data_IF_133797756945
#
_entry.id   IF_133797756945
#
_cell.length_a   1.000
_cell.length_b   1.000
_cell.length_c   1.000
_cell.angle_alpha   90.00
_cell.angle_beta   90.00
_cell.angle_gamma   90.00
#
_symmetry.space_group_name_H-M   'P 1'
#
loop_
_entity.id
_entity.type
_entity.pdbx_description
1 polymer ?
#
# COMPACT_ATOMS: atom_id res chain seq x y z
N UNK A 1 1.65 -4.04 7.68
CA UNK A 1 1.11 -3.44 7.04
C UNK A 1 -0.84 -3.84 6.76
N UNK A 2 -0.95 -3.06 5.94
CA UNK A 2 -2.64 -3.01 5.59
C UNK A 2 -2.99 -3.69 3.97
N UNK A 3 -4.16 -4.21 3.81
CA UNK A 3 -4.65 -4.41 2.75
C UNK A 3 -3.41 -6.12 2.17
N UNK A 4 -3.25 -6.76 3.41
CA UNK A 4 -2.64 -8.23 3.60
C UNK A 4 -3.33 -9.26 3.15
N UNK A 5 -4.73 -9.27 3.50
CA UNK A 5 -5.50 -10.52 2.60
C UNK A 5 -5.48 -11.06 1.87
N UNK A 6 -5.28 -10.58 0.92
CA UNK A 6 -5.13 -10.63 -0.85
C UNK A 6 -4.23 -10.07 -2.12
N UNK A 7 -4.28 -10.89 -2.87
CA UNK A 7 -4.17 -9.36 -4.45
C UNK A 7 -2.37 -9.04 -3.97
N UNK A 8 -2.04 -7.88 -4.31
CA UNK A 8 -0.97 -7.32 -4.13
C UNK A 8 -0.23 -6.91 -2.69
N UNK A 9 -1.01 -6.55 -1.79
CA UNK A 9 -0.42 -6.60 -0.77
C UNK A 9 -0.31 -8.11 0.49
N UNK A 10 -0.72 -9.29 -0.12
CA UNK A 10 -0.26 -10.44 0.15
C UNK A 10 0.18 -10.90 -0.48
N UNK A 11 0.83 -10.32 -1.48
CA UNK A 11 2.28 -10.66 -2.56
C UNK A 11 3.31 -10.15 -1.77
N UNK A 12 3.47 -8.79 -1.32
CA UNK A 12 4.58 -8.24 -0.77
C UNK A 12 4.48 -9.02 0.82
N UNK A 13 3.63 -8.71 1.86
CA UNK A 13 4.27 -9.35 2.76
C UNK A 13 4.42 -11.07 2.58
N UNK A 14 4.31 -12.04 1.47
CA UNK A 14 5.25 -12.95 1.42
C UNK A 14 6.33 -12.87 0.99
N UNK A 15 6.39 -12.11 0.00
CA UNK A 15 8.21 -11.52 -0.14
C UNK A 15 8.76 -11.10 1.00
N UNK A 16 8.48 -9.78 1.87
CA UNK A 16 9.01 -9.45 2.81
C UNK A 16 8.78 -10.79 3.80
N UNK A 17 8.22 -11.60 4.42
CA UNK A 17 8.72 -12.31 5.24
C UNK A 17 9.45 -13.57 5.00
N UNK A 18 9.54 -13.88 3.41
CA UNK A 18 10.88 -14.96 2.89
C UNK A 18 11.99 -13.93 2.81
N UNK A 19 12.45 -12.75 3.16
CA UNK A 19 13.27 -11.73 2.91
C UNK A 19 13.59 -11.77 4.75
N UNK A 20 12.81 -12.37 5.57
CA UNK A 20 13.34 -12.20 6.93
C UNK A 20 12.80 -11.26 7.31
N UNK A 21 11.92 -10.59 7.13
CA UNK A 21 10.94 -9.79 7.72
C UNK A 21 10.08 -10.47 8.79
N UNK A 22 9.74 -9.86 10.40
CA UNK A 22 8.57 -9.87 10.87
C UNK A 22 7.62 -8.99 10.57
N UNK A 23 6.62 -9.98 10.54
CA UNK A 23 5.05 -9.17 9.58
C UNK A 23 3.86 -8.52 10.18
N UNK A 24 3.53 -7.85 10.87
CA UNK A 24 2.22 -7.19 11.50
C UNK A 24 1.25 -6.69 10.55
N UNK A 25 0.64 -7.80 9.75
CA UNK A 25 -0.14 -7.87 8.88
C UNK A 25 -1.80 -7.67 9.15
N UNK A 26 -2.27 -6.77 8.57
CA UNK A 26 -3.98 -6.11 8.82
C UNK A 26 -4.83 -6.03 7.60
N UNK A 27 -6.40 -6.40 8.03
CA UNK A 27 -7.23 -6.61 6.73
C UNK A 27 -8.82 -6.25 7.38
N UNK A 28 -9.85 -6.08 7.22
CA UNK A 28 -10.79 -5.80 7.74
C UNK A 28 -11.26 -7.20 8.18
N UNK A 29 -11.61 -7.95 7.32
CA UNK A 29 -12.05 -9.44 7.86
C UNK A 29 -11.17 -10.43 8.73
N UNK A 30 -11.44 -10.60 9.82
CA UNK A 30 -10.85 -11.66 10.54
C UNK A 30 -10.22 -12.88 10.21
N UNK A 31 -11.15 -13.88 9.98
CA UNK A 31 -10.90 -14.90 9.45
C UNK A 31 -10.13 -15.36 8.38
N UNK A 32 -10.49 -14.59 7.35
CA UNK A 32 -9.62 -14.58 6.45
C UNK A 32 -8.10 -13.97 6.23
N UNK A 33 -8.02 -12.82 7.04
CA UNK A 33 -6.34 -12.15 8.02
C UNK A 33 -5.88 -13.47 8.51
N UNK A 34 -6.57 -14.17 9.52
CA UNK A 34 -5.91 -15.31 10.25
C UNK A 34 -5.52 -16.27 9.03
N UNK A 35 -6.10 -17.04 8.15
CA UNK A 35 -6.09 -17.51 6.78
C UNK A 35 -4.61 -17.52 6.22
N UNK A 36 -4.86 -15.81 5.61
CA UNK A 36 -3.81 -15.91 5.32
C UNK A 36 -2.36 -15.28 6.28
N UNK A 37 -2.33 -15.79 7.30
CA UNK A 37 -1.26 -15.04 8.43
C UNK A 37 -0.36 -16.60 8.43
N UNK A 38 -1.23 -17.43 8.64
CA UNK A 38 -0.63 -18.86 9.04
C UNK A 38 -0.67 -19.16 7.89
N UNK A 39 -0.85 -18.94 6.69
CA UNK A 39 -0.41 -19.49 5.39
C UNK A 39 1.00 -18.86 5.36
N UNK A 40 1.20 -17.51 5.34
CA UNK A 40 2.10 -16.92 5.28
C UNK A 40 3.47 -17.52 6.53
N UNK A 41 2.90 -17.78 7.52
CA UNK A 41 3.58 -18.32 8.84
C UNK A 41 4.71 -19.65 8.25
N UNK A 42 3.87 -20.27 7.59
CA UNK A 42 4.84 -21.42 7.02
C UNK A 42 5.10 -21.52 5.90
N UNK A 43 5.44 -20.14 5.13
CA UNK A 43 6.42 -19.89 3.72
C UNK A 43 7.50 -18.93 4.47
N UNK A 44 7.45 -18.04 5.62
CA UNK A 44 8.33 -17.19 5.79
C UNK A 44 9.25 -17.57 6.85
N UNK A 45 10.34 -17.13 6.91
CA UNK A 45 10.77 -17.37 8.54
C UNK A 45 10.72 -16.40 9.62
N UNK A 46 10.56 -15.66 9.30
CA UNK A 46 9.62 -14.45 10.60
C UNK A 46 8.37 -14.41 11.26
N UNK A 47 8.07 -13.67 12.39
CA UNK A 47 6.84 -14.22 13.26
C UNK A 47 5.70 -13.13 11.84
N UNK A 48 4.35 -13.87 11.81
CA UNK A 48 3.99 -13.13 11.74
C UNK A 48 2.20 -12.60 12.44
N UNK A 49 1.83 -11.53 12.50
CA UNK A 49 0.87 -11.32 13.25
C UNK A 49 0.04 -10.28 12.63
N UNK A 50 -1.28 -10.86 12.85
CA UNK A 50 -2.56 -10.82 12.21
C UNK A 50 -3.20 -9.41 13.15
N UNK A 51 -3.33 -7.98 12.82
CA UNK A 51 -4.70 -7.11 13.37
C UNK A 51 -5.71 -6.72 13.00
N UNK A 52 -6.42 -7.50 13.00
CA UNK A 52 -8.16 -6.76 12.23
C UNK A 52 -8.15 -5.64 12.16
N UNK A 53 -8.30 -4.84 11.07
CA UNK A 53 -8.85 -3.19 11.44
C UNK A 53 -9.53 -3.10 10.33
N UNK A 54 -10.53 -1.86 10.70
CA UNK A 54 -11.94 -1.00 9.83
C UNK A 54 -10.90 0.03 9.40
N UNK A 55 -10.31 0.44 8.17
CA UNK A 55 -9.78 1.32 7.94
C UNK A 55 -10.62 2.90 7.96
N UNK A 56 -12.09 2.35 7.93
CA UNK A 56 -13.31 3.55 8.21
C UNK A 56 -12.48 4.44 9.82
N UNK A 57 -12.34 3.54 10.50
CA UNK A 57 -12.27 3.77 12.02
C UNK A 57 -11.11 3.74 12.67
N UNK A 58 -10.92 5.07 12.59
CA UNK A 58 -9.99 6.03 13.34
C UNK A 58 -9.38 5.02 14.60
N UNK A 59 -9.76 4.79 15.18
CA UNK A 59 -9.22 3.68 16.53
C UNK A 59 -8.84 2.11 16.49
N UNK A 60 -9.24 2.21 15.08
CA UNK A 60 -8.70 0.69 14.49
C UNK A 60 -7.24 0.86 13.85
N UNK A 61 -7.07 1.89 13.53
CA UNK A 61 -6.05 2.12 12.69
C UNK A 61 -5.04 3.05 13.19
N UNK A 62 -4.57 3.66 14.57
CA UNK A 62 -4.11 3.54 15.75
C UNK A 62 -3.68 2.11 16.59
N UNK A 63 -5.08 1.91 16.80
CA UNK A 63 -5.03 0.21 17.63
C UNK A 63 -3.60 -0.45 16.66
N UNK A 64 -4.13 -0.53 15.70
CA UNK A 64 -2.69 -1.35 14.55
C UNK A 64 -1.38 -0.48 14.76
N UNK A 65 -1.35 0.35 14.52
CA UNK A 65 0.25 0.97 14.94
C UNK A 65 0.56 0.77 16.35
N UNK A 66 -0.27 0.53 17.63
CA UNK A 66 0.20 0.44 18.76
C UNK A 66 0.68 -0.70 19.01
N UNK A 67 -0.31 -1.99 18.25
CA UNK A 67 -0.18 -3.25 18.18
C UNK A 67 0.99 -4.14 17.74
N UNK A 68 1.40 -3.18 16.56
CA UNK A 68 2.79 -3.20 15.79
C UNK A 68 4.27 -2.57 16.97
N UNK A 69 4.05 -1.40 17.35
CA UNK A 69 5.02 -1.15 18.19
C UNK A 69 5.45 -1.69 19.04
N UNK A 70 3.87 -2.17 20.01
CA UNK A 70 4.22 -2.93 21.02
C UNK A 70 5.00 -4.25 20.79
N UNK A 71 4.84 -4.75 19.95
CA UNK A 71 5.52 -6.50 19.50
C UNK A 71 6.94 -6.45 19.37
N UNK A 72 6.88 -5.31 18.38
CA UNK A 72 8.42 -5.22 17.76
C UNK A 72 9.13 -3.81 18.09
N UNK A 73 8.95 -2.74 18.65
CA UNK A 73 9.47 -1.37 18.88
C UNK A 73 10.18 -1.13 17.80
N UNK A 74 9.81 -1.50 16.55
CA UNK A 74 10.68 -0.87 15.48
C UNK A 74 9.91 -1.13 13.97
N UNK A 75 10.01 -0.49 12.83
CA UNK A 75 8.77 -0.46 12.14
C UNK A 75 10.19 -0.15 10.14
N UNK A 76 10.80 -1.16 10.39
CA UNK A 76 11.41 -0.94 8.66
C UNK A 76 10.64 -0.10 7.60
N UNK A 77 9.45 -0.81 7.41
CA UNK A 77 8.50 -1.09 6.50
C UNK A 77 7.25 -1.00 6.49
N UNK A 78 6.57 0.48 6.17
CA UNK A 78 5.22 0.98 6.29
C UNK A 78 4.69 0.59 4.64
N UNK A 79 4.25 -0.50 4.68
CA UNK A 79 2.81 -0.64 3.82
C UNK A 79 1.03 -0.71 3.79
N UNK A 80 1.06 0.62 2.99
CA UNK A 80 -0.01 1.70 2.84
C UNK A 80 -1.03 0.43 1.63
N UNK A 81 -1.41 -0.45 1.67
CA UNK A 81 -1.74 -1.62 0.57
C UNK A 81 -3.47 -1.53 0.51
N UNK A 82 -4.11 -0.90 1.60
CA UNK A 82 -5.89 -1.07 2.45
C UNK A 82 -6.19 -0.31 0.78
N UNK A 83 -7.31 -0.46 0.17
CA UNK A 83 -7.84 0.54 -0.73
C UNK A 83 -9.20 -0.10 -1.17
N UNK A 84 -10.11 0.78 -1.59
CA UNK A 84 -11.41 0.24 -2.58
C UNK A 84 -11.24 1.36 -3.80
N UNK A 85 -12.34 0.81 -4.66
CA UNK A 85 -12.49 1.45 -5.92
C UNK A 85 -13.67 1.60 -6.46
N UNK A 86 -14.45 2.22 -6.79
CA UNK A 86 -15.99 1.88 -7.48
C UNK A 86 -15.94 2.65 -8.98
N UNK A 87 -16.58 2.23 -9.64
CA UNK A 87 -16.54 2.72 -10.97
C UNK A 87 -17.73 3.02 -11.29
N UNK A 88 -17.94 4.28 -11.79
CA UNK A 88 -19.10 4.89 -12.10
C UNK A 88 -19.01 6.07 -12.67
N UNK A 89 -19.76 6.92 -13.54
CA UNK A 89 -19.77 8.24 -14.71
C UNK A 89 -19.97 9.18 -12.92
N UNK A 90 -18.99 10.42 -13.07
CA UNK A 90 -18.92 11.27 -12.06
C UNK A 90 -20.47 12.07 -11.56
N UNK A 91 -21.17 12.03 -12.60
CA UNK A 91 -22.25 12.70 -12.42
C UNK A 91 -23.31 11.53 -11.49
N UNK A 92 -22.99 10.26 -11.53
CA UNK A 92 -23.73 9.29 -10.63
C UNK A 92 -23.31 8.57 -9.63
N UNK A 93 -21.87 8.83 -9.44
CA UNK A 93 -20.90 8.98 -7.69
C UNK A 93 -22.01 9.12 -6.38
N UNK A 94 -22.39 8.40 -6.57
CA UNK A 94 -22.81 8.80 -4.78
C UNK A 94 -22.04 9.39 -3.39
N UNK A 95 -22.29 10.40 -2.83
CA UNK A 95 -22.06 10.52 -1.55
C UNK A 95 -21.12 9.20 -0.68
N UNK A 96 -22.25 8.61 -0.54
CA UNK A 96 -21.36 7.72 0.36
C UNK A 96 -20.55 6.75 -0.38
N UNK A 97 -20.35 6.39 -1.49
CA UNK A 97 -19.01 6.17 -2.54
C UNK A 97 -17.85 7.05 -2.15
N UNK A 98 -18.03 7.97 -2.10
CA UNK A 98 -17.24 9.28 -2.24
C UNK A 98 -16.32 9.33 -0.78
N UNK A 99 -17.13 9.35 0.21
CA UNK A 99 -16.72 8.91 1.85
C UNK A 99 -16.07 7.72 2.26
N UNK A 100 -16.65 6.66 1.91
CA UNK A 100 -16.23 5.33 2.29
C UNK A 100 -14.48 5.26 1.39
N UNK A 101 -14.55 6.15 0.05
CA UNK A 101 -13.08 5.69 -1.06
C UNK A 101 -11.99 6.87 -0.09
N UNK A 102 -12.51 7.82 0.55
CA UNK A 102 -11.28 9.24 0.74
C UNK A 102 -11.23 8.45 2.43
N UNK A 103 -12.19 8.17 3.07
CA UNK A 103 -11.90 7.48 4.46
C UNK A 103 -10.93 6.39 4.48
N UNK A 104 -11.00 5.31 3.82
CA UNK A 104 -10.30 4.13 3.26
C UNK A 104 -8.63 4.53 2.70
N UNK A 105 -9.00 4.76 1.38
CA UNK A 105 -7.63 5.24 0.57
C UNK A 105 -7.14 6.08 1.31
N UNK A 106 -7.57 7.46 1.54
CA UNK A 106 -6.65 8.29 2.28
C UNK A 106 -6.39 8.49 3.64
N UNK A 107 -7.77 8.95 4.16
CA UNK A 107 -7.43 9.20 5.94
C UNK A 107 -6.83 8.53 6.85
N UNK A 108 -7.33 6.87 6.74
CA UNK A 108 -6.72 5.58 7.00
C UNK A 108 -4.67 6.02 6.53
N UNK A 109 -4.82 6.05 5.48
CA UNK A 109 -3.19 5.95 4.85
C UNK A 109 -2.04 7.39 6.25
N UNK A 110 -3.38 8.69 6.06
CA UNK A 110 -2.90 9.80 6.79
C UNK A 110 -2.52 9.67 8.02
N UNK A 111 -3.71 8.93 8.89
CA UNK A 111 -3.35 8.33 10.15
C UNK A 111 -2.24 7.65 10.60
N UNK A 112 -2.17 6.83 9.42
CA UNK A 112 -1.09 5.38 9.78
C UNK A 112 0.27 6.26 9.71
N UNK A 113 0.48 7.04 8.58
CA UNK A 113 1.41 7.70 8.36
C UNK A 113 2.01 8.11 9.94
N UNK A 114 0.65 9.54 10.03
CA UNK A 114 1.39 10.22 11.14
C UNK A 114 1.57 9.67 12.44
N UNK A 115 1.25 8.58 12.71
CA UNK A 115 1.46 7.66 14.23
C UNK A 115 2.55 6.53 13.78
N UNK A 116 2.68 6.12 12.66
CA UNK A 116 3.97 5.42 12.40
C UNK A 116 5.14 6.55 12.46
N UNK A 117 5.54 7.69 11.81
CA UNK A 117 6.63 8.61 11.83
C UNK A 117 7.40 8.83 12.80
N UNK A 118 6.80 8.94 14.29
CA UNK A 118 8.15 8.59 15.08
C UNK A 118 8.76 7.36 15.04
N UNK A 119 8.14 6.20 14.91
CA UNK A 119 8.42 4.74 15.15
C UNK A 119 9.55 4.64 14.07
N UNK A 120 9.43 5.23 12.66
CA UNK A 120 10.04 5.11 11.49
C UNK A 120 11.17 6.07 11.92
N UNK A 121 10.97 6.87 12.14
CA UNK A 121 12.49 7.92 12.32
C UNK A 121 13.05 6.98 13.56
N UNK A 122 12.56 6.43 14.58
CA UNK A 122 13.51 5.90 15.21
C UNK A 122 14.58 4.78 14.69
N UNK A 123 13.56 3.75 13.52
CA UNK A 123 14.54 2.98 13.19
C UNK A 123 15.12 3.13 12.15
N UNK A 124 15.22 4.30 11.63
CA UNK A 124 15.72 4.83 10.89
C UNK A 124 17.36 5.22 11.13
N UNK A 125 16.91 6.06 12.67
CA UNK A 125 18.06 6.41 12.73
C UNK A 125 19.15 5.34 13.69
N UNK A 126 18.69 3.76 14.15
CA UNK A 126 19.56 2.92 14.40
C UNK A 126 19.66 1.65 12.96
N UNK A 127 19.38 2.72 11.29
CA UNK A 127 19.76 1.47 10.48
C UNK A 127 20.26 2.78 9.66
N UNK A 128 21.24 3.01 9.33
CA UNK A 128 22.07 4.43 8.63
C UNK A 128 22.24 4.11 7.34
N UNK A 129 22.31 2.59 7.19
CA UNK A 129 22.24 2.10 5.32
C UNK A 129 21.28 1.65 4.62
N UNK A 130 20.02 1.62 5.32
CA UNK A 130 18.75 1.49 5.08
C UNK A 130 17.39 2.47 5.19
N UNK A 131 17.77 3.02 6.50
CA UNK A 131 16.77 3.87 6.46
C UNK A 131 15.35 2.93 7.40
N UNK A 132 14.41 4.02 6.92
CA UNK A 132 12.91 3.43 6.99
C UNK A 132 12.16 3.55 5.72
N UNK A 133 11.08 2.98 5.42
CA UNK A 133 10.68 2.93 4.10
C UNK A 133 9.13 2.98 4.35
N UNK A 134 8.36 3.75 3.44
CA UNK A 134 6.76 3.89 3.35
C UNK A 134 6.46 3.57 2.02
N UNK A 135 5.66 2.52 1.70
CA UNK A 135 5.24 2.37 0.30
C UNK A 135 3.91 2.33 0.45
N UNK A 136 3.38 3.27 -0.41
CA UNK A 136 1.85 3.31 -0.86
C UNK A 136 1.54 2.54 -2.16
N UNK A 137 0.18 1.51 -2.15
CA UNK A 137 -0.43 1.33 -3.36
C UNK A 137 -1.24 1.83 -3.83
N UNK A 138 -0.43 3.18 -4.76
CA UNK A 138 -1.37 4.13 -4.84
C UNK A 138 -2.50 3.73 -6.97
N UNK A 139 -2.24 4.60 -8.19
CA UNK A 139 -2.37 4.07 -9.13
C UNK A 139 -2.27 4.88 -9.97
N UNK A 140 -2.10 4.54 -11.40
CA UNK A 140 -1.91 5.40 -12.68
C UNK A 140 -3.12 6.49 -12.44
N UNK A 141 -4.13 6.53 -11.96
CA UNK A 141 -5.26 7.24 -12.03
C UNK A 141 -4.84 8.30 -11.45
N UNK A 142 -4.01 8.17 -10.19
CA UNK A 142 -3.66 9.54 -9.24
C UNK A 142 -2.73 10.40 -10.38
N UNK A 143 -2.12 10.01 -11.47
CA UNK A 143 -1.18 10.52 -12.42
C UNK A 143 -2.06 11.09 -13.18
N UNK A 144 -2.86 10.07 -14.07
CA UNK A 144 -3.90 10.63 -15.41
C UNK A 144 -5.39 9.97 -15.02
N UNK A 145 -6.13 10.78 -15.54
CA UNK A 145 -7.48 10.82 -15.37
C UNK A 145 -8.17 9.47 -16.62
N UNK A 146 -8.85 8.86 -15.63
CA UNK A 146 -9.64 7.61 -16.63
C UNK A 146 -11.22 8.27 -16.03
N UNK A 147 -11.94 7.88 -17.08
CA UNK A 147 -13.63 7.93 -17.23
C UNK A 147 -13.68 7.09 -16.15
N UNK A 148 -14.89 7.14 -15.50
CA UNK A 148 -15.93 6.35 -14.67
C UNK A 148 -15.08 6.30 -13.55
N UNK A 149 -14.21 6.77 -12.82
CA UNK A 149 -13.07 6.71 -12.07
C UNK A 149 -12.55 7.84 -11.23
N UNK A 150 -13.30 8.97 -11.41
CA UNK A 150 -12.74 10.48 -10.47
C UNK A 150 -12.36 9.87 -9.29
N UNK A 151 -13.23 9.21 -8.78
CA UNK A 151 -13.36 9.68 -7.32
C UNK A 151 -11.90 8.66 -6.51
N UNK A 152 -11.98 7.39 -7.49
CA UNK A 152 -10.57 6.91 -7.05
C UNK A 152 -9.67 6.80 -7.56
N UNK A 153 -9.37 8.11 -8.49
CA UNK A 153 -8.08 8.62 -9.29
C UNK A 153 -8.04 9.96 -8.26
N UNK A 154 -9.12 10.57 -7.92
CA UNK A 154 -8.40 11.63 -6.46
C UNK A 154 -7.94 11.31 -5.68
N UNK A 155 -8.24 9.96 -4.75
CA UNK A 155 -7.86 9.27 -3.56
C UNK A 155 -6.87 8.69 -4.11
N UNK A 156 -6.42 8.14 -5.28
CA UNK A 156 -4.77 7.90 -5.45
C UNK A 156 -4.04 9.03 -5.51
N UNK A 157 -4.65 10.18 -6.67
CA UNK A 157 -3.38 11.28 -6.11
C UNK A 157 -3.15 11.90 -4.85
N UNK A 158 -4.06 11.90 -4.17
CA UNK A 158 -3.83 12.30 -2.33
C UNK A 158 -3.19 11.44 -1.96
N UNK A 159 -2.90 10.32 -2.48
CA UNK A 159 -2.05 9.23 -1.40
C UNK A 159 -0.66 9.49 -2.31
N UNK A 160 -0.34 9.55 -3.46
CA UNK A 160 0.65 9.88 -4.06
C UNK A 160 1.20 11.12 -3.66
N UNK A 161 0.56 12.70 -3.48
CA UNK A 161 0.85 13.74 -2.74
C UNK A 161 1.13 13.31 -1.13
N UNK A 162 0.81 12.62 -0.25
CA UNK A 162 1.26 12.34 0.78
C UNK A 162 2.58 11.31 1.08
N UNK A 163 2.97 10.80 -0.05
CA UNK A 163 4.34 10.18 0.01
C UNK A 163 4.82 11.29 -0.39
N UNK A 164 5.06 12.38 -1.27
CA UNK A 164 5.90 13.23 -1.54
C UNK A 164 5.81 14.67 -0.40
N UNK A 165 4.93 14.49 0.34
CA UNK A 165 5.20 15.34 1.82
C UNK A 165 5.53 14.43 3.10
N UNK A 166 5.65 12.66 3.11
CA UNK A 166 6.32 12.32 3.73
C UNK A 166 8.18 12.58 3.51
N UNK A 167 8.69 12.72 2.12
CA UNK A 167 10.02 12.74 1.58
C UNK A 167 10.45 13.92 1.93
N UNK A 168 9.47 15.32 2.15
CA UNK A 168 9.89 16.52 2.07
C UNK A 168 9.70 16.70 3.26
N UNK A 169 9.31 16.05 4.25
CA UNK A 169 9.35 16.19 6.01
C UNK A 169 10.16 15.17 6.90
N UNK A 170 10.54 13.96 5.92
CA UNK A 170 11.14 13.13 6.65
C UNK A 170 12.55 12.38 6.06
N UNK A 171 12.70 13.05 5.05
CA UNK A 171 13.78 12.31 4.10
C UNK A 171 15.38 12.65 4.52
N UNK A 172 15.34 13.77 5.36
CA UNK A 172 16.99 13.87 5.66
C UNK A 172 17.02 13.09 7.61
N UNK A 173 15.41 12.55 8.03
CA UNK A 173 15.71 11.83 8.91
C UNK A 173 15.84 10.39 8.41
N UNK A 174 16.15 9.78 7.38
CA UNK A 174 16.60 8.56 7.01
C UNK A 174 15.24 7.75 6.50
N UNK A 175 13.97 8.41 6.57
CA UNK A 175 12.72 7.80 6.20
C UNK A 175 12.16 8.37 4.75
N UNK A 176 12.55 7.70 4.03
CA UNK A 176 11.40 7.83 2.63
C UNK A 176 10.35 7.08 2.41
N UNK A 177 9.19 7.73 1.29
CA UNK A 177 7.85 7.23 1.04
C UNK A 177 8.54 7.30 -0.59
N UNK A 178 7.34 5.81 -1.10
CA UNK A 178 7.49 5.90 -2.48
C UNK A 178 5.51 5.65 -2.82
N UNK A 179 5.26 6.07 -3.93
CA UNK A 179 3.77 5.96 -3.48
C UNK A 179 4.36 4.62 -5.43
N UNK A 180 3.59 3.74 -5.35
CA UNK A 180 4.08 2.37 -6.87
C UNK A 180 2.26 2.61 -7.36
N UNK A 181 2.45 3.02 -8.70
CA UNK A 181 1.12 3.69 -10.00
C UNK A 181 1.12 2.66 -10.87
N UNK A 182 0.49 1.27 -10.52
CA UNK A 182 0.34 0.41 -11.25
C UNK A 182 -1.21 0.74 -11.93
N UNK A 183 -1.04 0.23 -13.53
CA UNK A 183 -2.08 0.25 -14.16
C UNK A 183 -3.00 -0.90 -14.06
N UNK A 184 -4.01 -1.26 -14.74
CA UNK A 184 -4.59 -2.47 -14.45
C UNK A 184 -3.39 -4.04 -14.20
N UNK A 185 -3.61 -4.34 -12.72
CA UNK A 185 -3.20 -5.71 -12.42
C UNK A 185 -4.14 -6.68 -11.92
N UNK A 186 -3.84 -8.09 -12.47
CA UNK A 186 -4.82 -9.26 -12.51
C UNK A 186 -5.46 -9.27 -10.90
N UNK A 187 -6.15 -9.01 -9.87
CA UNK A 187 -6.61 -9.25 -9.13
C UNK A 187 -8.07 -9.49 -8.66
N UNK A 188 -8.75 -9.47 -7.87
CA UNK A 188 -10.22 -9.41 -7.79
C UNK A 188 -10.60 -8.19 -7.91
N UNK A 189 -9.72 -7.23 -7.27
CA UNK A 189 -10.38 -5.91 -7.55
C UNK A 189 -10.49 -5.27 -8.83
N UNK A 190 -9.52 -5.88 -10.00
CA UNK A 190 -9.73 -5.61 -11.63
C UNK A 190 -11.04 -6.97 -12.11
N UNK A 191 -11.35 -7.12 -11.15
CA UNK A 191 -11.95 -8.92 -12.33
C UNK A 191 -13.07 -7.60 -13.20
N UNK A 192 -13.96 -6.82 -13.14
CA UNK A 192 -15.15 -6.02 -13.72
C UNK A 192 -13.82 -5.70 -15.25
N UNK A 193 -12.68 -5.59 -15.13
CA UNK A 193 -12.18 -5.14 -16.84
C UNK A 193 -12.00 -6.15 -17.14
N UNK A 194 -11.53 -8.10 -16.99
CA UNK A 194 -11.89 -9.04 -17.80
C UNK A 194 -12.21 -9.42 -18.95
N UNK A 195 -13.20 -8.83 -18.90
CA UNK A 195 -14.08 -8.93 -20.53
C UNK A 195 -13.51 -7.64 -21.65
N UNK A 196 -12.99 -6.80 -20.79
CA UNK A 196 -12.27 -5.65 -22.42
C UNK A 196 -10.73 -6.37 -22.11
N UNK A 197 -9.95 -6.28 -20.69
CA UNK A 197 -8.71 -6.82 -21.01
C UNK A 197 -8.47 -8.36 -20.26
N UNK A 198 -7.92 -9.38 -21.30
CA UNK A 198 -8.16 -10.57 -20.73
C UNK A 198 -6.64 -10.55 -19.62
N UNK A 199 -6.73 -11.09 -18.39
CA UNK A 199 -5.96 -11.42 -17.60
C UNK A 199 -4.75 -11.56 -17.75
N UNK A 200 -4.28 -12.40 -18.75
CA UNK A 200 -2.77 -12.46 -19.59
C UNK A 200 -1.98 -11.23 -19.59
N UNK A 201 -2.98 -10.23 -19.71
CA UNK A 201 -2.16 -8.92 -20.61
C UNK A 201 -2.37 -7.69 -19.43
N UNK A 202 -2.32 -7.94 -18.45
CA UNK A 202 -2.89 -7.63 -16.45
C UNK A 202 -1.27 -7.38 -16.83
N UNK A 203 -0.99 -6.68 -15.73
CA UNK A 203 -0.05 -6.84 -15.15
C UNK A 203 0.17 -7.43 -14.00
N UNK A 204 0.94 -8.47 -13.84
CA UNK A 204 1.14 -9.43 -12.96
C UNK A 204 1.43 -8.52 -11.06
N UNK A 205 0.66 -9.75 -10.07
CA UNK A 205 0.56 -8.90 -8.81
C UNK A 205 2.51 -9.09 -8.60
N UNK A 206 3.12 -10.46 -9.37
CA UNK A 206 4.85 -10.48 -9.03
C UNK A 206 5.23 -8.78 -9.48
N UNK A 207 5.11 -8.59 -10.72
CA UNK A 207 5.68 -7.39 -11.17
C UNK A 207 5.82 -6.24 -9.85
N UNK A 208 4.07 -5.53 -9.53
CA UNK A 208 4.58 -4.76 -8.42
C UNK A 208 5.36 -5.37 -7.35
N UNK A 209 5.33 -6.52 -6.74
CA UNK A 209 5.75 -6.65 -5.52
C UNK A 209 7.32 -6.40 -5.89
N UNK A 210 8.39 -7.12 -6.89
CA UNK A 210 9.46 -6.87 -6.83
C UNK A 210 9.92 -5.39 -6.61
N UNK A 211 8.90 -4.29 -7.55
CA UNK A 211 8.82 -2.72 -7.07
C UNK A 211 9.10 -2.27 -5.89
N UNK A 212 7.68 -3.02 -5.02
CA UNK A 212 7.48 -2.86 -3.40
C UNK A 212 8.84 -3.10 -2.93
N UNK A 213 9.51 -4.38 -2.81
CA UNK A 213 11.13 -5.19 -2.65
C UNK A 213 12.38 -4.51 -2.94
N UNK A 214 12.56 -3.77 -4.45
CA UNK A 214 13.44 -3.06 -4.80
C UNK A 214 13.82 -1.75 -4.07
N UNK A 215 12.08 -1.32 -3.88
CA UNK A 215 12.70 0.19 -2.56
C UNK A 215 13.04 0.11 -1.42
N UNK A 216 12.66 -1.23 -0.84
CA UNK A 216 13.27 -1.54 0.44
C UNK A 216 14.44 -1.91 0.79
N UNK A 217 15.17 -2.07 -0.54
CA UNK A 217 16.91 -1.91 -0.46
C UNK A 217 17.61 -0.84 -0.81
N UNK A 218 16.99 0.24 -0.93
CA UNK A 218 17.96 1.39 -1.47
C UNK A 218 18.11 2.18 0.06
N UNK A 219 19.60 3.09 -0.41
CA UNK A 219 19.65 3.52 1.06
C UNK A 219 19.32 4.62 1.44
N UNK A 220 19.28 5.33 2.92
CA UNK A 220 18.06 6.53 2.72
C UNK A 220 19.00 7.85 1.63
N UNK A 221 19.72 7.37 0.97
CA UNK A 221 20.28 8.84 0.24
C UNK A 221 19.11 9.06 -1.07
N UNK A 222 18.63 7.52 -1.29
CA UNK A 222 17.69 7.47 -2.64
C UNK A 222 16.81 7.49 -2.48
N UNK A 223 15.86 8.27 -2.87
CA UNK A 223 14.47 8.73 -2.73
C UNK A 223 13.85 8.25 -4.03
N UNK A 224 13.03 7.72 -4.22
CA UNK A 224 12.12 7.40 -5.42
C UNK A 224 10.73 7.62 -5.19
N UNK A 225 10.13 9.07 -5.39
CA UNK A 225 8.82 9.25 -5.01
C UNK A 225 7.66 8.66 -5.45
N UNK A 226 7.58 8.08 -6.51
CA UNK A 226 6.87 7.59 -7.75
C UNK A 226 7.65 6.13 -8.08
N UNK A 227 6.65 4.87 -8.88
CA UNK A 227 6.69 4.27 -10.14
C UNK A 227 5.72 3.98 -10.30
N UNK A 228 5.56 4.48 -11.63
CA UNK A 228 4.76 4.19 -12.49
C UNK A 228 5.20 2.77 -13.26
N UNK A 229 3.89 1.70 -13.12
CA UNK A 229 3.59 0.70 -13.71
C UNK A 229 3.10 0.35 -14.86
N UNK A 230 2.98 0.34 -16.39
CA UNK A 230 2.28 0.43 -17.24
C UNK A 230 1.91 -0.94 -18.28
N UNK A 231 0.91 -1.52 -18.93
CA UNK A 231 1.21 -2.14 -19.88
C UNK A 231 1.59 -1.77 -21.04
N UNK A 232 1.94 -2.96 -21.83
CA UNK A 232 2.92 -2.57 -23.30
C UNK A 232 1.97 -2.03 -23.66
N UNK A 233 2.16 -1.22 -25.22
CA UNK A 233 1.66 -0.61 -26.20
C UNK A 233 0.13 0.23 -26.12
N UNK A 234 0.12 0.61 -24.94
CA UNK A 234 -0.14 1.99 -24.59
C UNK A 234 0.49 3.33 -23.98
N UNK A 235 -0.20 4.28 -24.72
CA UNK A 235 0.57 5.48 -24.16
C UNK A 235 0.63 5.38 -22.70
N UNK A 236 1.76 6.16 -22.19
CA UNK A 236 2.00 6.90 -20.58
C UNK A 236 1.27 7.64 -20.68
N UNK A 237 -0.13 7.23 -19.76
CA UNK A 237 -0.84 7.76 -19.57
C UNK A 237 -2.40 6.96 -19.31
N UNK A 238 -2.48 5.77 -19.86
CA UNK A 238 -3.47 4.78 -20.12
C UNK A 238 -3.50 3.67 -19.21
N UNK A 239 -4.56 3.13 -18.15
CA UNK A 239 -4.40 2.28 -17.59
C UNK A 239 -4.88 0.93 -18.43
#
# INVERSE_FOLDING_TARGET
>A
MTGASRGIGRGIARRLGKAGYDLTISAREGTRLQQAAEELSDITGGSVHPVAADMTAEKDVSRLVRAHDERHGRLDVLVLGAGVGFSAPLAQTSKRRYDLQFDVNVRAAFVLVQEALPLLRKTAAGRPEHGAKVIALASITGLFAEPDLAVYGATKAALISLCQSVNAEASDDGVSATAICPGYVDTDMTAWVRDRIEPRRMIRVDDIVEMALAVTKLSPCAVVPDITVTRPGRQLGRA
#
